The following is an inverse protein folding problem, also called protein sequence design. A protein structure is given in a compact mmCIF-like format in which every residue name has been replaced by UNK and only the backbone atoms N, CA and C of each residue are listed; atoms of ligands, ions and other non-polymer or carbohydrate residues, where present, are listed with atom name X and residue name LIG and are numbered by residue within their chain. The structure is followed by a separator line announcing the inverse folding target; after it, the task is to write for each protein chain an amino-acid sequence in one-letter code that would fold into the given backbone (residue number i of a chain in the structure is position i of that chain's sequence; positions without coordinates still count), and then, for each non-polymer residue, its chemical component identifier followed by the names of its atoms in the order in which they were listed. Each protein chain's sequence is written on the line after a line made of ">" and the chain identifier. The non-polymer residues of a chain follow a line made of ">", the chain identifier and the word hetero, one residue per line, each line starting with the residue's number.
data_IF_180137112283
#
_entry.id   IF_180137112283
#
_cell.length_a   1.000
_cell.length_b   1.000
_cell.length_c   1.000
_cell.angle_alpha   90.00
_cell.angle_beta   90.00
_cell.angle_gamma   90.00
#
_symmetry.space_group_name_H-M   'P 1'
#
loop_
_entity.id
_entity.type
_entity.pdbx_description
1 polymer ?
#
# COMPACT_ATOMS: atom_id res chain seq x y z
N UNK A 1 33.17 -30.39 40.92
CA UNK A 1 32.39 -30.73 39.44
C UNK A 1 31.31 -29.65 39.52
N UNK A 2 30.96 -28.78 38.55
CA UNK A 2 29.79 -28.34 38.32
C UNK A 2 28.83 -29.05 37.81
N UNK A 3 27.43 -29.17 38.52
CA UNK A 3 26.21 -30.10 37.47
C UNK A 3 25.45 -29.77 36.60
N UNK A 4 25.79 -29.62 35.37
CA UNK A 4 25.27 -29.21 33.96
C UNK A 4 23.32 -28.95 34.05
N UNK A 5 22.99 -28.16 34.37
CA UNK A 5 21.42 -28.12 34.60
C UNK A 5 20.76 -28.66 33.05
N UNK A 6 20.62 -29.98 32.99
CA UNK A 6 19.95 -30.06 31.89
C UNK A 6 18.63 -29.84 31.45
N UNK A 7 18.54 -29.00 30.94
CA UNK A 7 17.16 -28.23 30.44
C UNK A 7 15.88 -29.00 30.24
N UNK A 8 14.89 -29.82 30.61
CA UNK A 8 13.89 -30.69 29.74
C UNK A 8 13.51 -30.27 28.25
N UNK A 9 13.27 -31.42 27.85
CA UNK A 9 13.15 -30.62 25.95
C UNK A 9 12.00 -29.82 25.37
N UNK A 10 10.37 -29.90 26.47
CA UNK A 10 9.86 -29.12 26.68
C UNK A 10 9.93 -28.05 26.46
N UNK A 11 10.69 -27.41 27.56
CA UNK A 11 10.89 -25.57 27.37
C UNK A 11 11.85 -25.04 26.91
N UNK A 12 12.71 -26.25 25.85
CA UNK A 12 13.01 -25.83 24.76
C UNK A 12 12.34 -25.68 23.35
N UNK A 13 11.40 -26.24 23.50
CA UNK A 13 10.20 -26.08 21.93
C UNK A 13 9.77 -25.19 22.39
N UNK A 14 9.11 -24.57 23.21
CA UNK A 14 8.54 -23.72 23.79
C UNK A 14 8.48 -22.13 23.76
N UNK A 15 9.84 -22.24 23.90
CA UNK A 15 11.08 -20.91 23.53
C UNK A 15 11.35 -20.84 22.13
N UNK A 16 11.60 -21.57 21.39
CA UNK A 16 12.01 -21.57 20.43
C UNK A 16 10.45 -21.44 19.29
N UNK A 17 9.53 -21.77 20.10
CA UNK A 17 8.11 -21.53 18.92
C UNK A 17 7.66 -19.83 19.42
N UNK A 18 7.81 -19.71 20.31
CA UNK A 18 7.79 -18.10 20.74
C UNK A 18 8.74 -17.15 19.98
N UNK A 19 10.36 -17.53 19.73
CA UNK A 19 10.88 -16.73 19.12
C UNK A 19 10.61 -16.95 18.03
N UNK A 20 9.98 -18.03 17.34
CA UNK A 20 9.45 -17.38 15.87
C UNK A 20 7.99 -17.08 15.62
N UNK A 21 7.26 -17.01 16.37
CA UNK A 21 6.35 -16.11 16.22
C UNK A 21 6.46 -14.39 16.35
N UNK A 22 7.45 -13.97 17.31
CA UNK A 22 7.68 -12.66 17.47
C UNK A 22 8.42 -12.75 15.95
N UNK A 23 9.54 -13.28 15.58
CA UNK A 23 10.15 -12.99 14.42
C UNK A 23 9.18 -12.77 13.16
N UNK A 24 8.28 -13.66 12.66
CA UNK A 24 7.07 -13.40 11.91
C UNK A 24 6.60 -12.01 12.07
N UNK A 25 5.82 -11.72 13.60
CA UNK A 25 5.51 -10.15 13.95
C UNK A 25 5.95 -9.48 13.51
N UNK A 26 7.53 -9.07 13.64
CA UNK A 26 8.40 -7.98 13.50
C UNK A 26 8.35 -8.23 11.71
N UNK A 27 8.78 -9.12 11.06
CA UNK A 27 8.76 -9.07 9.70
C UNK A 27 6.95 -8.70 8.65
N UNK A 28 6.32 -8.96 9.44
CA UNK A 28 5.06 -8.33 9.08
C UNK A 28 4.89 -6.78 9.01
N UNK A 29 5.34 -6.59 10.39
CA UNK A 29 5.38 -4.82 11.09
C UNK A 29 6.44 -4.44 10.22
N UNK A 30 7.73 -4.86 9.94
CA UNK A 30 8.39 -4.63 9.09
C UNK A 30 8.21 -4.36 7.41
N UNK A 31 7.31 -5.45 6.89
CA UNK A 31 7.23 -5.00 5.53
C UNK A 31 5.56 -4.35 5.51
N UNK A 32 4.76 -4.03 6.74
CA UNK A 32 3.74 -3.12 6.79
C UNK A 32 4.36 -1.71 6.27
N UNK A 33 5.16 -1.14 7.35
CA UNK A 33 6.04 0.13 6.94
C UNK A 33 7.08 -0.52 6.01
N UNK A 34 7.00 -0.90 5.23
CA UNK A 34 7.80 -1.03 3.81
C UNK A 34 7.15 -0.45 2.65
N UNK A 35 5.72 -1.02 3.08
CA UNK A 35 4.47 -0.77 1.97
C UNK A 35 3.94 0.45 1.92
N UNK A 36 3.85 1.39 3.40
CA UNK A 36 3.90 2.36 3.53
C UNK A 36 4.63 3.59 3.31
N UNK A 37 5.67 3.44 2.71
CA UNK A 37 6.42 4.11 2.21
C UNK A 37 5.90 4.73 1.01
N UNK A 38 6.41 6.04 0.92
CA UNK A 38 6.06 7.20 -0.55
C UNK A 38 6.73 6.05 -1.74
N UNK A 39 6.15 6.55 -2.51
CA UNK A 39 6.87 5.91 -4.20
C UNK A 39 8.50 6.27 -3.99
N UNK A 40 8.70 7.42 -3.94
CA UNK A 40 10.21 7.94 -4.24
C UNK A 40 10.76 7.90 -2.99
N UNK A 41 10.75 7.85 -1.34
CA UNK A 41 11.36 7.32 -0.84
C UNK A 41 11.15 6.04 -0.96
N UNK A 42 10.55 4.66 -1.19
CA UNK A 42 10.01 3.03 -1.55
C UNK A 42 11.65 2.74 -2.43
N UNK A 43 11.78 3.92 -3.64
CA UNK A 43 12.75 3.87 -4.85
C UNK A 43 14.20 3.86 -4.17
N UNK A 44 14.32 5.42 -3.56
CA UNK A 44 15.50 5.48 -2.85
C UNK A 44 15.86 4.36 -1.80
N UNK A 45 15.36 3.38 -1.32
CA UNK A 45 15.39 2.63 -0.38
C UNK A 45 15.86 1.04 -1.25
N UNK A 46 15.15 0.82 -2.85
CA UNK A 46 15.35 0.01 -3.23
C UNK A 46 16.67 0.30 -3.85
N UNK A 47 17.42 1.36 -4.66
CA UNK A 47 18.12 1.55 -5.03
C UNK A 47 19.19 1.62 -4.23
N UNK A 48 18.94 1.98 -2.55
CA UNK A 48 20.22 1.60 -1.61
C UNK A 48 20.46 0.14 -1.60
N UNK A 49 19.46 -0.48 -1.16
CA UNK A 49 19.87 -1.98 -0.80
C UNK A 49 20.11 -2.73 -2.45
N UNK A 50 19.89 -2.16 -3.46
CA UNK A 50 20.12 -3.22 -4.72
C UNK A 50 21.69 -2.72 -5.01
N UNK A 51 22.43 -1.41 -4.22
CA UNK A 51 23.97 -0.83 -4.50
C UNK A 51 24.59 -1.23 -3.39
N UNK A 52 24.17 -2.17 -2.67
CA UNK A 52 24.89 -3.04 -1.01
C UNK A 52 25.83 -4.27 -1.82
N UNK A 53 26.94 -3.90 -1.40
CA UNK A 53 27.97 -5.13 -1.58
C UNK A 53 27.49 -6.17 -1.49
N UNK A 54 27.04 -6.54 -0.16
CA UNK A 54 26.75 -8.11 0.12
C UNK A 54 25.32 -8.12 -0.66
N UNK A 55 24.51 -7.45 -1.31
CA UNK A 55 23.51 -7.60 -2.02
C UNK A 55 23.61 -7.85 -3.17
N UNK A 56 24.93 -7.50 -3.87
CA UNK A 56 25.31 -7.52 -4.76
C UNK A 56 26.39 -8.78 -4.77
N UNK A 57 26.72 -9.75 -4.36
CA UNK A 57 27.43 -10.57 -3.84
C UNK A 57 26.27 -11.64 -4.01
N UNK A 58 25.37 -11.35 -3.36
CA UNK A 58 24.49 -12.75 -3.21
C UNK A 58 23.51 -12.97 -4.44
N UNK A 59 23.36 -12.10 -4.81
CA UNK A 59 22.53 -11.82 -6.60
C UNK A 59 23.92 -12.76 -7.72
N UNK A 60 24.68 -12.17 -7.65
CA UNK A 60 25.68 -11.91 -8.50
C UNK A 60 26.17 -13.20 -8.23
N UNK A 61 27.16 -13.63 -7.69
CA UNK A 61 28.88 -14.38 -7.27
C UNK A 61 28.07 -15.77 -6.94
N UNK A 62 26.44 -15.36 -5.74
CA UNK A 62 25.89 -17.03 -5.01
C UNK A 62 24.67 -17.30 -5.80
N UNK A 63 24.35 -16.34 -6.75
CA UNK A 63 23.04 -16.36 -6.84
C UNK A 63 22.00 -17.01 -5.96
N UNK A 64 21.79 -16.51 -5.04
CA UNK A 64 20.78 -16.90 -3.38
C UNK A 64 19.87 -15.76 -3.69
N UNK A 65 19.65 -14.68 -4.36
CA UNK A 65 18.61 -14.13 -4.55
C UNK A 65 18.15 -13.81 -5.26
N UNK A 66 17.31 -13.53 -5.89
CA UNK A 66 16.39 -12.96 -7.51
C UNK A 66 15.93 -11.61 -7.57
N UNK A 67 16.06 -10.34 -7.77
CA UNK A 67 14.79 -9.62 -8.12
C UNK A 67 14.08 -9.77 -9.45
N UNK A 68 12.67 -10.18 -9.43
CA UNK A 68 11.95 -9.96 -10.56
C UNK A 68 11.60 -8.17 -10.72
N UNK A 69 11.86 -7.91 -11.95
CA UNK A 69 11.48 -6.34 -11.99
C UNK A 69 10.02 -6.99 -13.21
N UNK A 70 9.22 -6.60 -13.17
CA UNK A 70 7.92 -6.78 -13.96
C UNK A 70 8.29 -5.88 -15.01
N UNK A 71 8.75 -6.13 -15.70
CA UNK A 71 9.42 -6.25 -17.81
C UNK A 71 8.16 -4.96 -18.24
N UNK A 72 6.81 -5.28 -18.15
CA UNK A 72 5.43 -4.32 -18.90
C UNK A 72 5.13 -2.86 -18.08
N UNK A 73 6.21 -2.78 -16.91
CA UNK A 73 6.50 -1.24 -16.28
C UNK A 73 7.81 -0.25 -16.76
N UNK A 74 8.53 -1.07 -17.85
CA UNK A 74 9.37 -0.59 -18.42
C UNK A 74 9.29 0.46 -19.24
N UNK A 75 7.62 1.07 -19.90
CA UNK A 75 7.46 1.88 -20.71
C UNK A 75 7.76 2.91 -19.95
N UNK A 76 8.88 3.49 -19.73
CA UNK A 76 8.96 4.85 -18.98
C UNK A 76 8.10 6.05 -19.66
N UNK A 77 7.04 6.16 -19.79
CA UNK A 77 6.81 7.46 -19.64
C UNK A 77 6.83 8.26 -18.65
N UNK A 78 7.66 9.22 -18.65
CA UNK A 78 8.29 10.18 -17.55
C UNK A 78 7.27 10.68 -16.59
N UNK A 79 5.84 10.40 -17.39
CA UNK A 79 4.69 11.09 -16.45
C UNK A 79 3.66 9.91 -15.94
N UNK A 80 4.01 8.87 -15.67
CA UNK A 80 3.44 7.98 -14.56
C UNK A 80 3.56 8.01 -13.55
N UNK A 81 4.04 8.64 -12.73
CA UNK A 81 4.33 9.09 -11.18
C UNK A 81 2.83 8.43 -10.79
N UNK A 82 2.70 7.34 -9.14
CA UNK A 82 1.79 7.45 -8.62
C UNK A 82 1.27 8.53 -7.86
N UNK A 83 0.39 9.27 -8.03
CA UNK A 83 -0.32 10.35 -7.25
C UNK A 83 -0.76 9.61 -6.06
N UNK A 84 0.15 9.46 -4.87
CA UNK A 84 -0.38 9.69 -3.28
C UNK A 84 -1.40 10.32 -2.91
N UNK A 85 -1.59 11.67 -3.62
CA UNK A 85 -2.55 12.46 -2.70
C UNK A 85 -3.83 12.31 -3.24
N UNK A 86 -4.24 11.33 -4.38
CA UNK A 86 -5.48 10.89 -5.10
C UNK A 86 -5.90 9.74 -4.90
N UNK A 87 -5.46 9.13 -3.87
CA UNK A 87 -5.68 7.97 -3.18
C UNK A 87 -6.64 8.29 -1.82
N UNK A 88 -7.81 7.46 -2.05
CA UNK A 88 -8.69 8.49 -1.29
C UNK A 88 -7.88 7.12 0.61
N UNK A 89 -7.65 8.14 1.36
CA UNK A 89 -7.41 7.81 3.00
C UNK A 89 -8.58 7.78 3.65
N UNK A 90 -9.28 6.38 4.40
CA UNK A 90 -10.27 5.88 4.32
C UNK A 90 -11.20 7.37 5.76
N UNK A 91 -10.27 8.47 6.06
CA UNK A 91 -10.80 8.99 6.90
C UNK A 91 -10.75 10.80 6.45
N UNK A 92 -10.51 11.11 5.06
CA UNK A 92 -10.55 12.73 4.54
C UNK A 92 -11.14 12.97 3.10
N UNK A 93 -12.41 12.54 3.45
CA UNK A 93 -12.43 13.55 2.06
C UNK A 93 -13.95 14.11 2.32
N UNK A 94 -13.38 15.19 2.75
CA UNK A 94 -14.53 16.32 3.11
C UNK A 94 -14.95 17.04 1.92
N UNK A 95 -15.83 16.84 1.35
CA UNK A 95 -16.48 17.18 0.57
C UNK A 95 -16.25 18.70 0.15
N UNK A 96 -16.66 19.32 1.65
CA UNK A 96 -16.56 21.05 2.10
C UNK A 96 -14.86 21.55 0.79
N UNK A 97 -14.01 20.61 1.55
CA UNK A 97 -12.75 21.23 0.65
C UNK A 97 -12.66 21.66 -0.73
N UNK A 98 -13.46 20.20 -1.31
CA UNK A 98 -13.02 19.78 -2.46
C UNK A 98 -14.09 20.91 -3.60
N UNK A 99 -15.43 21.68 -2.94
CA UNK A 99 -16.11 22.83 -3.00
C UNK A 99 -15.55 23.84 -2.81
N UNK A 100 -14.68 24.05 -1.87
CA UNK A 100 -13.95 25.23 -1.66
C UNK A 100 -12.96 25.47 -2.45
N UNK A 101 -12.16 24.75 -3.03
CA UNK A 101 -11.35 24.58 -4.10
C UNK A 101 -11.70 24.88 -5.68
N UNK A 102 -12.72 24.40 -5.76
CA UNK A 102 -13.51 24.50 -7.46
C UNK A 102 -14.67 24.95 -7.00
N UNK A 103 -14.93 25.94 -7.18
CA UNK A 103 -16.65 26.67 -6.76
C UNK A 103 -17.85 26.16 -7.96
N UNK A 104 -17.29 25.85 -9.16
CA UNK A 104 -17.22 25.33 -10.43
C UNK A 104 -17.52 24.23 -10.53
N UNK A 105 -17.20 23.34 -9.62
CA UNK A 105 -17.96 21.55 -9.05
C UNK A 105 -19.10 21.73 -8.79
N UNK A 106 -19.48 22.25 -7.84
CA UNK A 106 -20.64 23.01 -6.89
C UNK A 106 -21.65 23.21 -7.94
N UNK A 107 -21.36 24.13 -9.46
CA UNK A 107 -22.61 24.30 -10.28
C UNK A 107 -22.60 22.94 -10.99
N UNK A 108 -21.61 21.96 -11.22
CA UNK A 108 -22.14 20.97 -11.81
C UNK A 108 -22.55 19.84 -11.28
N UNK A 109 -22.26 19.71 -10.01
CA UNK A 109 -22.95 18.41 -9.84
C UNK A 109 -24.31 19.06 -8.68
N UNK A 110 -24.85 20.14 -9.09
CA UNK A 110 -26.33 20.47 -8.90
C UNK A 110 -26.82 20.99 -10.03
N UNK A 111 -26.11 20.99 -11.37
CA UNK A 111 -26.76 20.07 -12.66
C UNK A 111 -26.81 19.02 -12.80
N UNK A 112 -26.02 18.17 -12.53
CA UNK A 112 -26.32 16.80 -12.66
C UNK A 112 -27.53 16.18 -11.46
N UNK A 113 -27.02 16.69 -10.05
CA UNK A 113 -28.50 16.15 -9.29
C UNK A 113 -30.06 17.03 -9.72
N UNK A 114 -29.69 17.76 -10.70
CA UNK A 114 -30.92 18.61 -11.45
C UNK A 114 -31.31 17.54 -12.17
N UNK A 115 -30.64 16.89 -12.99
CA UNK A 115 -30.92 15.90 -14.07
C UNK A 115 -30.94 15.05 -14.29
N UNK A 116 -30.19 14.56 -12.95
CA UNK A 116 -30.75 13.05 -12.56
C UNK A 116 -31.67 12.33 -11.48
N UNK A 117 -31.92 13.95 -10.95
CA UNK A 117 -32.92 13.46 -9.93
C UNK A 117 -32.58 13.38 -8.37
N UNK A 118 -32.64 14.29 -7.06
CA UNK A 118 -32.13 13.97 -6.12
C UNK A 118 -32.10 12.88 -5.30
N UNK A 119 -33.02 12.18 -5.57
CA UNK A 119 -33.55 10.70 -5.01
C UNK A 119 -32.11 9.62 -5.25
N UNK A 120 -32.07 9.73 -6.87
CA UNK A 120 -31.46 8.61 -7.84
C UNK A 120 -29.89 9.44 -7.40
N UNK A 121 -29.83 10.41 -7.26
CA UNK A 121 -28.22 11.10 -6.77
C UNK A 121 -27.87 11.16 -5.42
N UNK A 122 -28.52 10.95 -4.74
CA UNK A 122 -28.34 10.30 -3.44
C UNK A 122 -28.13 8.71 -3.22
N UNK A 123 -28.87 8.03 -4.01
CA UNK A 123 -28.39 6.82 -4.18
C UNK A 123 -27.18 6.57 -4.93
N UNK A 124 -26.47 6.80 -5.54
CA UNK A 124 -25.33 6.89 -6.26
C UNK A 124 -24.19 7.39 -5.10
N UNK A 125 -24.38 8.64 -5.02
CA UNK A 125 -23.40 9.01 -3.74
C UNK A 125 -23.20 8.22 -2.73
N UNK A 126 -23.88 7.64 -2.13
CA UNK A 126 -24.11 6.53 -0.64
C UNK A 126 -24.17 4.50 -0.99
N UNK A 127 -23.66 4.63 -2.00
CA UNK A 127 -23.15 3.75 -2.84
C UNK A 127 -24.02 2.25 -2.66
N UNK A 128 -25.60 3.06 -2.97
CA UNK A 128 -26.38 1.78 -3.52
C UNK A 128 -26.67 1.57 -4.39
N UNK A 129 -25.69 1.17 -5.75
CA UNK A 129 -26.17 0.39 -6.79
C UNK A 129 -26.57 1.22 -8.04
N UNK A 130 -25.91 2.64 -8.47
CA UNK A 130 -25.97 2.93 -9.66
C UNK A 130 -24.57 3.17 -10.50
N UNK A 131 -24.50 2.17 -11.64
CA UNK A 131 -23.25 2.66 -12.56
C UNK A 131 -23.62 4.06 -13.22
N UNK A 132 -22.64 4.44 -13.34
CA UNK A 132 -22.60 6.22 -13.54
C UNK A 132 -23.12 5.78 -15.44
N UNK A 133 -22.65 5.27 -16.05
CA UNK A 133 -23.14 4.48 -17.61
C UNK A 133 -24.35 4.34 -17.30
N UNK A 134 -25.74 4.27 -16.15
CA UNK A 134 -26.96 4.40 -16.49
C UNK A 134 -27.38 4.86 -16.72
N UNK A 135 -26.91 7.04 -15.41
CA UNK A 135 -27.39 7.88 -15.72
C UNK A 135 -27.20 8.23 -16.72
N UNK A 136 -26.46 8.49 -17.90
CA UNK A 136 -26.05 9.13 -19.11
C UNK A 136 -26.87 8.83 -20.09
N UNK A 137 -28.53 8.29 -19.70
CA UNK A 137 -29.20 8.62 -21.16
C UNK A 137 -29.93 9.36 -21.40
#
# INVERSE_FOLDING_TARGET
>A
MPQTLRMSPQYQLKGEQRLVQKLKLIGRIKLGQFLSLPENDFKKYINKVERDPLFQKLRYQYHLISCRKFPQILSESPSLEFKEALVPQPEDIEVGEIIEKDPQLLTILKKIGDVVGIEKFRKFLYGKEVNIKEIIR
#
